data_IF_981543759454
#
_entry.id   IF_981543759454
#
_cell.length_a   1.000
_cell.length_b   1.000
_cell.length_c   1.000
_cell.angle_alpha   90.00
_cell.angle_beta   90.00
_cell.angle_gamma   90.00
#
_symmetry.space_group_name_H-M   'P 1'
#
loop_
_entity.id
_entity.type
_entity.pdbx_description
1 polymer ?
#
# COMPACT_ATOMS: atom_id res chain seq x y z
N UNK A 1 6.29 12.28 5.42
CA UNK A 1 5.13 11.70 6.39
C UNK A 1 3.50 12.18 5.11
N UNK A 2 3.40 13.57 4.88
CA UNK A 2 2.03 13.57 4.00
C UNK A 2 1.85 13.19 3.02
N UNK A 3 2.70 12.41 2.47
CA UNK A 3 2.15 11.70 0.81
C UNK A 3 1.76 10.40 1.42
N UNK A 4 1.89 9.75 2.17
CA UNK A 4 1.30 8.44 2.47
C UNK A 4 0.15 8.23 3.88
N UNK A 5 0.19 9.65 4.25
CA UNK A 5 -1.12 10.01 5.17
C UNK A 5 -2.35 10.46 4.06
N UNK A 6 -1.92 10.92 2.93
CA UNK A 6 -2.58 11.72 1.63
C UNK A 6 -3.14 10.31 1.16
N UNK A 7 -2.53 9.51 0.91
CA UNK A 7 -3.11 8.44 0.06
C UNK A 7 -3.89 7.43 0.94
N UNK A 8 -3.30 6.99 2.37
CA UNK A 8 -4.41 6.49 3.04
C UNK A 8 -5.45 7.01 3.24
N UNK A 9 -5.79 8.15 3.26
CA UNK A 9 -7.13 9.18 3.39
C UNK A 9 -7.98 8.93 2.49
N UNK A 10 -6.92 9.11 1.02
CA UNK A 10 -8.22 8.94 -0.14
C UNK A 10 -8.34 7.48 -0.75
N UNK A 11 -7.38 6.62 -0.73
CA UNK A 11 -7.91 4.89 -0.90
C UNK A 11 -9.03 4.19 0.35
N UNK A 12 -8.83 5.13 1.78
CA UNK A 12 -10.17 4.24 2.54
C UNK A 12 -11.39 5.30 2.06
N UNK A 13 -11.41 6.62 1.66
CA UNK A 13 -12.77 7.30 0.92
C UNK A 13 -12.78 6.33 -0.16
N UNK A 14 -12.17 6.29 -0.75
CA UNK A 14 -12.55 5.80 -2.17
C UNK A 14 -13.23 4.20 -1.97
N UNK A 15 -12.43 3.19 -1.38
CA UNK A 15 -13.01 2.19 -0.78
C UNK A 15 -14.11 2.64 -0.21
N UNK A 16 -14.83 3.16 0.74
CA UNK A 16 -16.55 3.38 1.43
C UNK A 16 -16.98 4.12 0.10
N UNK A 17 -16.78 5.37 -1.03
CA UNK A 17 -17.60 5.51 -2.19
C UNK A 17 -17.62 4.69 -2.53
N UNK A 18 -17.20 3.46 -3.17
CA UNK A 18 -17.65 2.39 -3.84
C UNK A 18 -18.23 1.04 -3.19
N UNK A 19 -18.28 1.04 -1.76
CA UNK A 19 -18.92 0.21 -1.09
C UNK A 19 -18.19 -1.11 -1.30
N UNK A 20 -16.98 -1.01 -0.75
CA UNK A 20 -15.87 -2.17 -0.84
C UNK A 20 -15.46 -2.43 0.69
N UNK A 21 -15.26 -3.29 1.31
CA UNK A 21 -14.51 -3.66 2.61
C UNK A 21 -13.27 -3.95 2.92
N UNK A 22 -12.58 -3.76 1.99
CA UNK A 22 -10.68 -4.34 1.74
C UNK A 22 -9.99 -2.76 1.17
N UNK A 23 -9.18 -3.10 1.04
CA UNK A 23 -7.57 -2.58 0.54
C UNK A 23 -6.64 -3.43 -0.38
N UNK A 24 -6.13 -3.74 -1.07
CA UNK A 24 -5.11 -4.75 -1.75
C UNK A 24 -3.85 -3.41 -1.93
N UNK A 25 -2.84 -4.14 -1.60
CA UNK A 25 -1.52 -3.16 -1.74
C UNK A 25 -0.85 -4.12 -2.66
N UNK A 26 -0.88 -3.63 -4.15
CA UNK A 26 0.12 -4.41 -4.94
C UNK A 26 1.01 -3.80 -5.44
N UNK A 27 2.29 -3.26 -4.72
CA UNK A 27 3.49 -2.76 -5.25
C UNK A 27 4.29 -3.58 -5.59
N UNK A 28 4.62 -3.08 -6.69
CA UNK A 28 5.37 -4.30 -7.74
C UNK A 28 6.89 -3.16 -7.88
N UNK A 29 7.91 -3.56 -7.04
CA UNK A 29 8.13 -4.37 -5.87
C UNK A 29 8.49 -3.12 -5.10
N UNK A 30 8.35 -3.31 -3.64
CA UNK A 30 9.04 -2.36 -2.50
C UNK A 30 10.96 -3.02 -2.76
N UNK A 31 11.73 -1.90 -3.31
CA UNK A 31 13.10 -1.53 -2.97
C UNK A 31 13.75 -2.20 -4.42
N UNK A 32 13.38 -3.47 -4.90
CA UNK A 32 13.49 -3.51 -6.75
C UNK A 32 12.62 -3.89 -7.41
N UNK A 33 12.88 -4.24 -8.74
CA UNK A 33 12.04 -4.72 -9.98
C UNK A 33 10.86 -3.98 -10.50
N UNK A 34 9.45 -4.28 -10.82
CA UNK A 34 8.74 -4.14 -11.43
C UNK A 34 9.02 -4.19 -13.14
N UNK A 35 8.46 -2.68 -13.46
CA UNK A 35 8.74 -2.35 -15.15
C UNK A 35 9.68 -1.89 -15.38
N UNK A 36 11.09 -2.93 -16.00
CA UNK A 36 11.57 -2.12 -16.48
C UNK A 36 11.79 -1.11 -18.13
N UNK A 37 10.52 -0.97 -18.44
CA UNK A 37 10.95 -0.27 -19.71
C UNK A 37 9.48 0.95 -19.92
N UNK A 38 9.76 1.91 -19.17
CA UNK A 38 10.48 2.50 -18.55
C UNK A 38 10.91 2.16 -16.85
N UNK A 39 12.23 2.05 -16.67
CA UNK A 39 12.45 1.45 -14.76
C UNK A 39 11.81 2.01 -13.73
N UNK A 40 10.76 1.50 -13.14
CA UNK A 40 10.54 2.01 -11.77
C UNK A 40 11.62 2.54 -10.96
N UNK A 41 11.72 3.86 -10.64
CA UNK A 41 12.20 4.27 -9.58
C UNK A 41 12.36 3.79 -8.32
N UNK A 42 13.60 2.98 -7.87
CA UNK A 42 13.36 2.77 -6.22
C UNK A 42 14.49 2.88 -5.52
N UNK A 43 14.52 2.91 -4.14
CA UNK A 43 15.18 2.80 -3.20
C UNK A 43 15.50 2.50 -1.71
N UNK A 44 16.38 1.77 -1.05
CA UNK A 44 16.87 0.90 -0.02
C UNK A 44 15.89 1.59 0.85
N UNK A 45 15.11 2.71 1.09
CA UNK A 45 14.53 3.01 2.35
C UNK A 45 12.91 2.33 1.59
N UNK A 46 12.72 1.94 0.64
CA UNK A 46 11.21 1.34 -0.24
C UNK A 46 10.69 0.35 1.14
N UNK A 47 11.38 -0.67 1.45
CA UNK A 47 10.77 -1.44 2.41
C UNK A 47 10.33 -0.70 3.45
N UNK A 48 11.14 0.43 4.18
CA UNK A 48 10.76 0.76 5.80
C UNK A 48 9.75 1.78 4.90
N UNK A 49 9.36 2.57 3.85
CA UNK A 49 8.42 2.97 3.25
C UNK A 49 6.76 2.40 2.91
N UNK A 50 7.56 1.20 2.49
CA UNK A 50 6.09 0.20 2.58
C UNK A 50 5.44 -0.07 4.05
N UNK A 51 6.41 -1.05 4.84
CA UNK A 51 5.62 -0.90 6.27
C UNK A 51 5.11 0.49 7.02
N UNK A 52 5.61 1.41 6.86
CA UNK A 52 5.02 2.76 7.23
C UNK A 52 3.74 3.14 6.34
N UNK A 53 3.54 2.70 5.07
CA UNK A 53 2.22 3.35 4.34
C UNK A 53 1.24 2.10 4.39
N UNK A 54 1.81 0.68 5.07
CA UNK A 54 0.45 0.24 5.69
C UNK A 54 0.07 0.15 6.81
N UNK A 55 1.16 0.72 7.79
CA UNK A 55 0.49 1.81 9.18
C UNK A 55 -0.60 2.31 8.68
N UNK A 56 -0.33 3.64 7.84
CA UNK A 56 -0.85 4.84 7.51
C UNK A 56 -2.27 3.90 7.48
N UNK A 57 -2.67 3.43 6.88
CA UNK A 57 -3.73 2.82 6.32
C UNK A 57 -4.74 1.72 6.99
N UNK A 58 -3.51 1.25 7.97
CA UNK A 58 -4.28 0.76 9.15
C UNK A 58 -4.53 1.39 10.19
N UNK A 59 -4.02 3.00 10.03
CA UNK A 59 -4.26 4.04 11.28
C UNK A 59 -5.54 4.60 11.01
N UNK A 60 -6.26 4.92 9.48
CA UNK A 60 -7.33 5.38 9.23
C UNK A 60 -8.42 4.68 9.38
N UNK A 61 -7.97 2.99 9.12
CA UNK A 61 -9.31 1.98 9.35
C UNK A 61 -9.31 2.17 10.58
N UNK A 62 -8.98 2.59 11.81
CA UNK A 62 -9.34 2.62 12.70
C UNK A 62 -10.62 3.98 13.37
N UNK A 63 -10.77 4.76 12.29
CA UNK A 63 -11.92 5.60 12.17
C UNK A 63 -13.13 4.79 11.58
N UNK A 64 -13.47 3.50 11.04
CA UNK A 64 -14.82 2.73 10.53
C UNK A 64 -14.87 2.02 11.63
N UNK A 65 -16.52 1.66 11.72
CA UNK A 65 -17.21 0.71 12.64
C UNK A 65 -16.98 -0.40 12.44
N UNK A 66 -16.77 -0.82 11.07
CA UNK A 66 -16.05 -2.52 11.30
C UNK A 66 -14.80 -2.73 10.86
N UNK A 67 -14.37 -3.87 11.13
CA UNK A 67 -12.90 -4.43 10.57
C UNK A 67 -12.96 -4.64 8.98
N UNK A 68 -11.70 -3.39 8.54
CA UNK A 68 -12.05 -3.87 6.92
C UNK A 68 -10.53 -4.39 7.02
N UNK A 69 -10.16 -4.93 5.85
CA UNK A 69 -9.25 -5.91 5.44
C UNK A 69 -8.17 -5.27 4.71
N UNK A 70 -6.62 -5.84 5.09
CA UNK A 70 -5.87 -5.26 4.59
C UNK A 70 -4.65 -6.39 3.93
N UNK A 71 -4.81 -6.77 2.19
CA UNK A 71 -4.08 -7.54 1.79
C UNK A 71 -3.10 -6.92 1.23
N UNK A 72 -1.77 -7.58 0.94
CA UNK A 72 -1.08 -7.22 0.20
C UNK A 72 -0.71 -8.78 -1.02
N UNK A 73 -0.96 -8.64 -1.83
CA UNK A 73 0.56 -8.63 -3.18
C UNK A 73 1.65 -8.59 -2.82
N UNK A 74 2.12 -10.25 -3.08
CA UNK A 74 3.62 -9.95 -3.00
C UNK A 74 4.34 -10.94 -3.76
N UNK A 75 5.58 -10.19 -4.02
CA UNK A 75 6.23 -11.53 -4.93
C UNK A 75 6.68 -12.87 -4.74
N UNK A 76 6.27 -13.99 -5.64
CA UNK A 76 7.12 -15.60 -5.38
C UNK A 76 8.14 -15.59 -5.88
N UNK A 77 9.07 -14.66 -6.84
CA UNK A 77 10.23 -14.98 -7.60
C UNK A 77 11.13 -15.81 -6.24
N UNK A 78 12.43 -16.20 -7.20
CA UNK A 78 13.02 -17.09 -6.46
C UNK A 78 14.19 -16.17 -5.27
N UNK A 79 13.73 -14.63 -6.16
CA UNK A 79 15.41 -13.43 -5.48
C UNK A 79 14.63 -12.92 -4.57
N UNK A 80 13.40 -13.40 -3.79
CA UNK A 80 12.21 -12.38 -3.10
C UNK A 80 12.11 -12.93 -1.85
#
# INVERSE_FOLDING_TARGET
ETGRRTFAKSSVKLMLDLGLDFLDIDWEYPVEGGNDSPPVPHRPDDIKNYVLLLSAIRDEFKTLPWKAELSVASPAGPDN
#
